data_IF_618124266863
#
_entry.id   IF_618124266863
#
_cell.length_a   1.000
_cell.length_b   1.000
_cell.length_c   1.000
_cell.angle_alpha   90.00
_cell.angle_beta   90.00
_cell.angle_gamma   90.00
#
_symmetry.space_group_name_H-M   'P 1'
#
loop_
_entity.id
_entity.type
_entity.pdbx_description
1 polymer ?
#
# COMPACT_ATOMS: atom_id res chain seq x y z
N UNK A 1 -26.44 -22.15 7.58
CA UNK A 1 -26.08 -21.42 6.03
C UNK A 1 -24.81 -21.42 5.86
N UNK A 2 -24.61 -22.13 5.44
CA UNK A 2 -22.93 -22.76 4.33
C UNK A 2 -22.08 -21.40 3.87
N UNK A 3 -20.83 -21.01 4.63
CA UNK A 3 -20.32 -19.70 3.97
C UNK A 3 -20.01 -19.81 2.75
N UNK A 4 -19.91 -18.69 2.15
CA UNK A 4 -19.96 -18.80 0.68
C UNK A 4 -18.20 -19.20 0.39
N UNK A 5 -18.36 -20.04 -1.00
CA UNK A 5 -16.80 -20.70 -0.55
C UNK A 5 -15.84 -19.56 -1.22
N UNK A 6 -14.80 -20.06 -0.36
CA UNK A 6 -13.62 -19.12 -0.38
C UNK A 6 -12.94 -18.73 -1.54
N UNK A 7 -13.01 -17.78 -2.03
CA UNK A 7 -12.78 -17.37 -3.16
C UNK A 7 -11.47 -17.76 -3.47
N UNK A 8 -10.42 -18.50 -4.54
CA UNK A 8 -9.17 -18.61 -4.78
C UNK A 8 -8.66 -18.01 -5.88
N UNK A 9 -6.98 -17.65 -5.28
CA UNK A 9 -6.59 -17.26 -6.27
C UNK A 9 -5.26 -17.51 -6.96
N UNK A 10 -4.37 -17.57 -8.37
CA UNK A 10 -2.98 -19.10 -8.65
C UNK A 10 -1.85 -17.99 -7.44
N UNK A 11 -1.10 -18.47 -6.71
CA UNK A 11 -0.07 -18.42 -5.51
C UNK A 11 1.35 -17.08 -7.32
N UNK A 12 1.15 -18.22 -8.10
CA UNK A 12 2.29 -17.58 -9.07
C UNK A 12 2.17 -16.27 -9.33
N UNK A 13 0.57 -16.32 -10.87
CA UNK A 13 0.34 -15.24 -10.86
C UNK A 13 -0.34 -13.95 -10.49
N UNK A 14 -1.00 -14.07 -8.68
CA UNK A 14 -2.11 -13.75 -8.25
C UNK A 14 -3.60 -13.54 -8.91
N UNK A 15 -3.74 -14.07 -9.94
CA UNK A 15 -4.79 -13.98 -10.65
C UNK A 15 -5.76 -14.69 -9.78
N UNK A 16 -6.89 -14.44 -9.50
CA UNK A 16 -8.60 -15.01 -9.23
C UNK A 16 -8.70 -16.54 -10.24
N UNK A 17 -9.06 -17.62 -9.86
CA UNK A 17 -9.30 -18.43 -10.42
C UNK A 17 -10.64 -19.36 -10.62
N UNK A 18 -11.01 -19.26 -11.77
CA UNK A 18 -12.06 -20.07 -11.81
C UNK A 18 -12.39 -21.48 -11.24
N UNK A 19 -14.05 -21.91 -10.54
CA UNK A 19 -13.89 -23.01 -10.17
C UNK A 19 -14.62 -23.56 -11.47
N UNK A 20 -13.89 -25.50 -11.76
CA UNK A 20 -14.75 -26.14 -12.63
C UNK A 20 -14.73 -27.15 -11.97
N UNK A 21 -16.52 -27.87 -12.23
CA UNK A 21 -16.53 -29.78 -12.15
C UNK A 21 -16.83 -29.83 -10.50
N UNK A 22 -16.84 -30.98 -10.41
CA UNK A 22 -16.82 -31.27 -9.35
C UNK A 22 -16.33 -32.93 -9.41
N UNK A 23 -15.20 -33.41 -8.79
CA UNK A 23 -14.42 -32.29 -7.71
C UNK A 23 -13.86 -31.01 -8.18
N UNK A 24 -14.17 -29.73 -7.73
CA UNK A 24 -13.62 -28.96 -8.16
C UNK A 24 -11.82 -28.29 -8.75
N UNK A 25 -12.47 -28.16 -9.72
CA UNK A 25 -10.86 -27.53 -10.36
C UNK A 25 -10.68 -26.42 -10.60
N UNK A 26 -9.60 -25.81 -10.34
CA UNK A 26 -9.03 -24.18 -10.26
C UNK A 26 -8.16 -23.80 -11.55
N UNK A 27 -9.01 -23.46 -12.29
CA UNK A 27 -8.00 -23.22 -13.80
C UNK A 27 -8.30 -21.28 -13.66
N UNK A 28 -7.14 -20.74 -14.75
CA UNK A 28 -6.78 -19.36 -15.13
C UNK A 28 -7.89 -19.04 -15.75
N UNK A 29 -8.65 -18.13 -15.50
CA UNK A 29 -9.89 -17.46 -16.97
C UNK A 29 -8.83 -17.43 -17.87
N UNK A 30 -9.80 -17.80 -18.95
CA UNK A 30 -9.28 -17.69 -20.80
C UNK A 30 -9.02 -16.18 -20.95
N UNK A 31 -9.65 -14.94 -20.68
CA UNK A 31 -9.37 -13.96 -20.88
C UNK A 31 -8.01 -13.10 -20.77
N UNK A 32 -7.17 -14.06 -19.61
CA UNK A 32 -6.44 -13.22 -18.80
C UNK A 32 -5.13 -13.88 -19.53
N UNK A 33 -4.33 -13.47 -20.24
CA UNK A 33 -2.51 -13.68 -20.26
C UNK A 33 -2.33 -14.17 -19.47
N UNK A 34 -1.90 -15.60 -19.35
CA UNK A 34 -0.61 -16.78 -18.66
C UNK A 34 0.29 -16.70 -19.29
N UNK A 35 1.12 -17.20 -18.97
CA UNK A 35 2.81 -17.77 -18.58
C UNK A 35 2.49 -19.45 -19.18
N UNK A 36 1.10 -19.71 -18.98
CA UNK A 36 1.09 -21.40 -19.39
C UNK A 36 1.82 -21.96 -18.57
N UNK A 37 1.81 -21.23 -17.01
CA UNK A 37 1.71 -22.25 -16.33
C UNK A 37 0.51 -22.60 -15.22
N UNK A 38 1.23 -24.15 -14.63
CA UNK A 38 0.02 -24.48 -13.99
C UNK A 38 -0.70 -23.86 -12.69
N UNK A 39 -1.91 -23.68 -12.77
CA UNK A 39 -2.65 -22.82 -11.08
C UNK A 39 -1.98 -23.49 -9.46
N UNK A 40 -1.52 -22.56 -9.04
CA UNK A 40 -1.26 -22.71 -7.51
C UNK A 40 -2.03 -22.43 -7.01
N UNK A 41 -3.47 -22.80 -6.66
CA UNK A 41 -4.47 -22.26 -5.96
C UNK A 41 -4.32 -22.03 -4.44
N UNK A 42 -4.76 -20.74 -3.46
CA UNK A 42 -3.99 -20.63 -2.38
C UNK A 42 -5.62 -19.22 -2.19
N UNK A 43 -6.41 -19.29 -0.77
CA UNK A 43 -7.27 -18.59 -0.58
C UNK A 43 -6.99 -17.39 -1.05
N UNK A 44 -7.34 -16.26 -1.76
CA UNK A 44 -7.30 -15.16 -1.69
C UNK A 44 -7.23 -14.01 -0.25
N UNK A 45 -7.43 -14.46 0.72
CA UNK A 45 -7.43 -13.75 2.10
C UNK A 45 -5.87 -14.21 2.64
N UNK A 46 -5.30 -15.55 1.77
CA UNK A 46 -3.92 -15.05 2.14
C UNK A 46 -2.64 -14.67 1.51
N UNK A 47 -3.03 -13.61 0.42
CA UNK A 47 -2.60 -13.16 -0.39
C UNK A 47 -2.91 -11.46 -0.29
N UNK A 48 -1.79 -10.51 0.06
CA UNK A 48 -1.52 -9.23 0.28
C UNK A 48 -2.08 -8.35 -1.25
N UNK A 49 -2.14 -8.87 -2.30
CA UNK A 49 -2.13 -8.27 -3.30
C UNK A 49 -2.61 -9.99 -4.34
N UNK A 50 -4.08 -9.47 -5.16
CA UNK A 50 -4.38 -10.10 -6.48
C UNK A 50 -4.49 -9.51 -7.34
N UNK A 51 -4.87 -9.91 -8.23
CA UNK A 51 -4.61 -9.26 -9.90
C UNK A 51 -5.76 -9.35 -10.36
N UNK A 52 -6.94 -8.24 -10.10
CA UNK A 52 -8.07 -8.09 -10.87
C UNK A 52 -7.90 -7.44 -12.35
N UNK A 53 -9.13 -7.83 -13.12
CA UNK A 53 -9.07 -6.45 -14.03
C UNK A 53 -10.79 -6.01 -13.91
N UNK A 54 -11.31 -4.82 -14.50
CA UNK A 54 -12.71 -4.30 -14.81
C UNK A 54 -13.75 -5.38 -15.25
N UNK A 55 -14.69 -6.24 -14.67
CA UNK A 55 -15.31 -7.09 -15.63
C UNK A 55 -16.04 -6.35 -16.89
N UNK A 56 -16.15 -5.14 -16.67
CA UNK A 56 -16.79 -4.18 -17.63
C UNK A 56 -16.25 -4.33 -19.02
N UNK A 57 -14.63 -3.71 -18.54
CA UNK A 57 -13.85 -3.37 -20.05
C UNK A 57 -12.28 -4.54 -19.52
N UNK A 58 -12.28 -4.75 -19.02
CA UNK A 58 -10.82 -5.47 -18.97
C UNK A 58 -9.50 -4.26 -17.99
N UNK A 59 -10.07 -3.21 -17.97
CA UNK A 59 -9.15 -2.28 -16.79
C UNK A 59 -8.21 -2.77 -15.75
N UNK A 60 -6.65 -3.15 -15.76
CA UNK A 60 -6.33 -3.49 -14.68
C UNK A 60 -6.48 -2.91 -13.28
N UNK A 61 -7.58 -1.83 -13.16
CA UNK A 61 -7.29 -0.95 -12.15
C UNK A 61 -8.38 -1.07 -11.72
N UNK A 62 -9.17 -2.29 -11.18
CA UNK A 62 -10.46 -2.03 -10.46
C UNK A 62 -10.58 -1.64 -9.18
N UNK A 63 -11.25 -0.57 -8.42
CA UNK A 63 -11.27 0.08 -7.31
C UNK A 63 -12.85 -0.31 -6.31
N UNK A 64 -13.61 -1.14 -7.43
CA UNK A 64 -15.18 -1.37 -6.40
C UNK A 64 -15.55 -2.63 -6.68
N UNK A 65 -16.11 -4.02 -6.21
CA UNK A 65 -16.87 -4.93 -5.93
C UNK A 65 -18.43 -4.32 -5.78
N UNK A 66 -19.02 -4.85 -7.19
CA UNK A 66 -20.64 -4.75 -7.01
C UNK A 66 -21.28 -6.11 -6.54
N UNK A 67 -22.13 -6.25 -6.16
CA UNK A 67 -23.15 -6.70 -6.12
C UNK A 67 -24.30 -7.65 -6.56
N UNK A 68 -24.52 -8.47 -7.21
CA UNK A 68 -26.07 -8.91 -7.56
C UNK A 68 -26.21 -9.91 -7.71
N UNK A 69 -27.51 -10.08 -8.81
CA UNK A 69 -27.44 -11.89 -9.05
C UNK A 69 -26.15 -12.68 -9.60
N UNK A 70 -26.12 -14.07 -9.81
CA UNK A 70 -25.83 -14.15 -10.53
C UNK A 70 -25.81 -14.70 -11.78
N UNK A 71 -25.39 -13.95 -13.16
CA UNK A 71 -25.22 -13.93 -14.58
C UNK A 71 -24.79 -15.17 -15.12
N UNK A 72 -25.94 -16.19 -15.86
CA UNK A 72 -25.10 -16.61 -16.43
C UNK A 72 -25.82 -16.72 -18.53
N UNK A 73 -24.12 -16.66 -18.89
CA UNK A 73 -24.70 -17.06 -20.64
C UNK A 73 -25.21 -18.18 -20.80
N UNK A 74 -25.73 -18.62 -21.95
CA UNK A 74 -25.68 -19.92 -22.66
C UNK A 74 -25.34 -19.32 -24.11
N UNK A 75 -24.11 -20.18 -24.70
CA UNK A 75 -24.23 -20.60 -26.24
C UNK A 75 -24.54 -21.51 -26.35
N UNK A 76 -25.14 -21.79 -27.78
CA UNK A 76 -25.61 -23.29 -28.21
C UNK A 76 -25.09 -22.86 -29.48
N UNK A 77 -24.07 -23.73 -29.27
CA UNK A 77 -23.14 -24.25 -30.71
C UNK A 77 -23.98 -25.61 -31.29
N UNK A 78 -23.63 -25.52 -32.69
CA UNK A 78 -24.27 -27.58 -33.21
C UNK A 78 -23.71 -28.54 -32.70
N UNK A 79 -22.48 -28.19 -31.72
CA UNK A 79 -22.03 -29.64 -31.30
C UNK A 79 -21.94 -29.62 -29.53
N UNK A 80 -22.36 -28.22 -29.04
CA UNK A 80 -22.28 -28.47 -27.89
C UNK A 80 -22.86 -26.79 -27.28
N UNK A 81 -23.31 -27.25 -26.13
CA UNK A 81 -23.99 -26.17 -25.54
C UNK A 81 -23.29 -25.45 -24.29
N UNK A 82 -22.52 -24.44 -24.30
CA UNK A 82 -21.76 -23.48 -23.48
C UNK A 82 -22.33 -22.69 -22.44
N UNK A 83 -22.18 -23.34 -21.24
CA UNK A 83 -22.85 -22.17 -19.90
C UNK A 83 -21.67 -21.90 -19.41
N UNK A 84 -21.69 -20.60 -18.94
CA UNK A 84 -20.89 -19.65 -18.71
C UNK A 84 -21.67 -18.60 -17.30
N UNK A 85 -21.02 -18.66 -16.09
CA UNK A 85 -21.34 -18.13 -15.04
C UNK A 85 -20.69 -16.92 -14.92
N UNK A 86 -20.83 -15.95 -14.57
CA UNK A 86 -20.19 -14.69 -14.48
C UNK A 86 -20.07 -14.26 -13.02
N UNK A 87 -20.85 -15.15 -11.90
CA UNK A 87 -20.69 -14.87 -10.90
C UNK A 87 -21.61 -13.84 -9.98
N UNK A 88 -21.80 -13.25 -8.90
CA UNK A 88 -22.85 -12.46 -8.43
C UNK A 88 -22.07 -11.18 -8.12
N UNK A 89 -20.40 -10.98 -8.27
CA UNK A 89 -19.90 -9.65 -7.80
C UNK A 89 -19.03 -9.55 -8.94
N UNK A 90 -18.78 -8.23 -9.80
CA UNK A 90 -18.44 -7.86 -10.73
C UNK A 90 -17.09 -6.65 -9.58
N UNK A 91 -15.93 -6.64 -10.74
CA UNK A 91 -15.03 -5.49 -10.13
C UNK A 91 -15.09 -4.54 -11.16
N UNK A 92 -15.33 -3.12 -11.10
CA UNK A 92 -15.52 -2.22 -11.42
C UNK A 92 -14.25 -0.95 -11.42
N UNK A 93 -13.54 -0.65 -12.58
CA UNK A 93 -12.76 0.16 -12.88
C UNK A 93 -13.52 1.87 -12.79
N UNK A 94 -12.78 3.07 -12.10
CA UNK A 94 -13.61 4.00 -11.94
C UNK A 94 -13.98 4.75 -12.84
N UNK A 95 -13.45 4.33 -13.99
CA UNK A 95 -14.08 5.29 -15.08
C UNK A 95 -15.42 4.32 -15.42
N UNK A 96 -15.86 2.72 -15.45
CA UNK A 96 -17.02 2.00 -15.91
C UNK A 96 -17.95 2.50 -14.40
N UNK A 97 -17.47 2.78 -13.63
CA UNK A 97 -18.61 3.35 -12.04
C UNK A 97 -19.16 4.57 -12.33
N UNK A 98 -18.16 5.37 -13.02
CA UNK A 98 -19.00 6.53 -13.18
C UNK A 98 -19.77 6.65 -14.36
N UNK A 99 -19.50 5.80 -15.38
CA UNK A 99 -20.86 5.71 -16.32
C UNK A 99 -21.64 4.90 -15.90
N UNK A 100 -21.60 3.90 -15.01
CA UNK A 100 -22.79 3.35 -14.14
C UNK A 100 -23.53 4.07 -13.46
N UNK A 101 -23.05 4.91 -12.61
CA UNK A 101 -23.94 6.08 -11.56
C UNK A 101 -24.15 7.23 -12.61
N UNK A 102 -23.94 7.37 -13.95
CA UNK A 102 -23.98 9.03 -14.62
C UNK A 102 -25.52 7.56 -15.65
N UNK A 103 -25.97 6.95 -15.10
CA UNK A 103 -27.08 5.94 -15.77
C UNK A 103 -26.60 5.67 -17.51
N UNK A 104 -25.36 5.70 -17.42
CA UNK A 104 -24.61 6.01 -19.13
C UNK A 104 -23.82 4.25 -19.43
N UNK A 105 -25.24 3.36 -19.38
CA UNK A 105 -24.35 1.69 -19.50
C UNK A 105 -23.56 1.28 -20.89
N UNK A 106 -24.63 2.77 -22.25
CA UNK A 106 -23.91 2.57 -23.51
C UNK A 106 -22.40 2.69 -23.49
N UNK A 107 -21.77 3.58 -22.47
CA UNK A 107 -20.36 4.17 -22.57
C UNK A 107 -19.72 3.13 -21.92
N UNK A 108 -20.47 2.28 -20.88
CA UNK A 108 -19.26 1.15 -20.20
C UNK A 108 -19.56 -0.25 -21.25
N UNK A 109 -20.07 -0.58 -22.37
CA UNK A 109 -20.68 -1.38 -23.60
C UNK A 109 -19.31 -0.97 -24.54
N UNK A 110 -19.54 0.56 -25.01
CA UNK A 110 -18.14 0.85 -25.93
C UNK A 110 -16.62 0.69 -25.55
N UNK A 111 -16.59 1.12 -24.37
CA UNK A 111 -15.66 0.27 -23.49
C UNK A 111 -14.62 -0.83 -23.59
N UNK A 112 -15.80 -1.65 -23.52
CA UNK A 112 -15.44 -3.31 -23.25
C UNK A 112 -15.12 -3.47 -25.02
N UNK A 113 -16.12 -2.85 -25.75
CA UNK A 113 -15.75 -3.41 -27.10
C UNK A 113 -14.44 -2.58 -27.91
N UNK A 114 -13.85 -1.66 -27.43
CA UNK A 114 -12.73 -1.19 -27.45
C UNK A 114 -11.26 -1.95 -27.13
N UNK A 115 -11.78 -2.58 -25.87
CA UNK A 115 -10.52 -3.25 -24.86
C UNK A 115 -10.69 -4.43 -25.93
N UNK A 116 -11.48 -4.89 -26.21
CA UNK A 116 -11.42 -6.36 -26.76
C UNK A 116 -11.16 -6.44 -28.43
N UNK A 117 -10.72 -5.16 -29.02
CA UNK A 117 -10.35 -4.74 -30.44
C UNK A 117 -11.43 -5.19 -31.16
N UNK A 118 -12.49 -5.45 -30.94
CA UNK A 118 -13.37 -6.42 -31.90
C UNK A 118 -14.31 -4.93 -32.63
N UNK A 119 -13.90 -4.18 -32.72
CA UNK A 119 -14.02 -3.00 -33.72
C UNK A 119 -15.68 -2.59 -34.01
N UNK A 120 -16.20 -2.64 -34.78
CA UNK A 120 -17.48 -2.43 -35.07
C UNK A 120 -18.86 -4.15 -35.32
N UNK A 121 -18.39 -4.91 -35.10
CA UNK A 121 -19.12 -6.02 -35.49
C UNK A 121 -20.45 -6.24 -34.41
N UNK A 122 -21.47 -5.82 -34.56
CA UNK A 122 -22.79 -5.52 -34.11
C UNK A 122 -22.84 -6.59 -33.24
N UNK A 123 -22.86 -7.96 -33.65
CA UNK A 123 -23.29 -9.17 -33.17
C UNK A 123 -22.55 -9.16 -31.60
N UNK A 124 -21.28 -9.00 -32.03
CA UNK A 124 -20.46 -9.20 -30.41
C UNK A 124 -20.49 -7.84 -29.79
N UNK A 125 -21.04 -6.68 -30.01
CA UNK A 125 -21.46 -5.76 -28.94
C UNK A 125 -22.80 -6.00 -28.78
N UNK A 126 -24.09 -6.27 -29.47
CA UNK A 126 -25.24 -6.70 -28.61
C UNK A 126 -24.72 -7.78 -27.42
N UNK A 127 -24.12 -8.73 -27.54
CA UNK A 127 -23.72 -9.73 -26.76
C UNK A 127 -22.71 -9.09 -25.61
N UNK A 128 -22.36 -8.52 -25.41
CA UNK A 128 -21.85 -7.69 -24.16
C UNK A 128 -22.56 -6.24 -23.62
N UNK A 129 -23.51 -6.33 -24.21
CA UNK A 129 -24.53 -4.89 -23.61
C UNK A 129 -25.90 -5.88 -23.15
N UNK A 130 -25.85 -6.93 -23.42
CA UNK A 130 -26.87 -8.34 -22.85
C UNK A 130 -26.13 -8.92 -21.78
N UNK A 131 -25.20 -9.00 -21.46
CA UNK A 131 -24.32 -9.27 -20.55
C UNK A 131 -24.12 -8.12 -19.17
N UNK A 132 -23.92 -7.12 -19.88
CA UNK A 132 -23.72 -5.92 -18.79
C UNK A 132 -25.00 -5.14 -18.20
N UNK A 133 -26.22 -5.24 -19.09
CA UNK A 133 -27.57 -4.99 -18.86
C UNK A 133 -27.90 -5.80 -17.71
N UNK A 134 -27.55 -7.12 -18.01
CA UNK A 134 -28.24 -8.00 -17.39
C UNK A 134 -27.92 -8.30 -15.96
N UNK A 135 -26.45 -7.75 -15.81
CA UNK A 135 -25.75 -7.60 -14.24
C UNK A 135 -26.30 -6.61 -13.65
N UNK A 136 -26.36 -5.71 -14.36
CA UNK A 136 -26.94 -4.11 -13.66
C UNK A 136 -28.28 -3.42 -13.41
N UNK A 137 -29.35 -4.70 -13.91
CA UNK A 137 -30.35 -5.24 -13.34
C UNK A 137 -30.86 -5.37 -12.45
N UNK A 138 -30.22 -6.50 -12.28
CA UNK A 138 -29.79 -7.64 -11.23
C UNK A 138 -28.66 -6.77 -10.12
N UNK A 139 -28.04 -5.94 -10.21
CA UNK A 139 -27.30 -5.25 -9.18
C UNK A 139 -27.99 -5.04 -7.46
N UNK A 140 -27.58 -5.37 -6.57
CA UNK A 140 -27.97 -5.07 -5.11
C UNK A 140 -27.07 -3.39 -5.05
N UNK A 141 -27.90 -2.90 -4.13
CA UNK A 141 -27.41 -1.29 -3.60
C UNK A 141 -26.55 -1.44 -3.11
N UNK A 142 -25.39 -0.86 -3.30
CA UNK A 142 -24.27 -0.69 -2.41
C UNK A 142 -23.11 -1.30 -3.01
N UNK A 143 -21.95 -1.37 -2.69
CA UNK A 143 -20.22 -1.46 -3.30
C UNK A 143 -19.68 -1.59 -2.28
N UNK A 144 -18.55 -2.85 -2.67
CA UNK A 144 -17.42 -2.83 -1.62
C UNK A 144 -16.07 -2.16 -2.13
N UNK A 145 -14.89 -1.68 -0.90
CA UNK A 145 -13.87 -1.24 -1.69
C UNK A 145 -13.11 -2.02 -1.77
N UNK A 146 -12.53 -2.48 -3.13
CA UNK A 146 -11.22 -3.10 -3.47
C UNK A 146 -9.75 -2.67 -3.20
N UNK A 147 -9.43 -3.17 -2.19
CA UNK A 147 -8.27 -3.07 -1.25
C UNK A 147 -6.84 -3.81 -1.60
N UNK A 148 -7.01 -5.22 -2.14
CA UNK A 148 -6.22 -5.86 -2.90
C UNK A 148 -5.41 -5.95 -4.27
N UNK A 149 -6.33 -5.07 -5.17
CA UNK A 149 -5.80 -4.78 -6.89
C UNK A 149 -4.48 -3.72 -6.17
N UNK A 150 -3.24 -4.22 -6.82
CA UNK A 150 -2.13 -3.05 -6.55
C UNK A 150 -2.63 -1.90 -7.53
N UNK A 151 -2.32 -0.77 -7.45
CA UNK A 151 -2.55 0.15 -8.25
C UNK A 151 -0.62 0.83 -8.80
N UNK A 152 -0.74 1.35 -9.53
CA UNK A 152 0.46 2.31 -9.78
C UNK A 152 0.88 3.21 -8.98
N UNK A 153 2.13 3.02 -8.63
CA UNK A 153 3.03 3.69 -7.46
C UNK A 153 2.71 5.38 -7.99
N UNK A 154 2.04 5.88 -6.95
CA UNK A 154 1.61 7.29 -6.53
C UNK A 154 2.36 7.97 -5.69
N UNK A 155 2.69 9.19 -5.60
CA UNK A 155 3.23 9.92 -4.78
C UNK A 155 2.21 10.86 -4.24
N UNK A 156 2.24 11.35 -3.27
CA UNK A 156 1.53 12.42 -2.31
C UNK A 156 2.23 13.20 -1.64
N UNK A 157 2.10 14.75 -2.24
CA UNK A 157 2.93 15.95 -1.98
C UNK A 157 2.20 16.20 -0.34
N UNK A 158 3.35 16.68 0.57
CA UNK A 158 3.04 17.24 1.79
C UNK A 158 1.84 18.24 2.38
N UNK A 159 1.91 19.50 0.84
CA UNK A 159 0.82 20.07 0.82
C UNK A 159 -0.70 19.22 0.95
N UNK A 160 -0.76 18.34 0.27
CA UNK A 160 -2.09 17.91 -0.13
C UNK A 160 -2.49 16.56 1.44
N UNK A 161 -1.32 16.59 2.16
CA UNK A 161 -1.44 15.46 3.72
C UNK A 161 -3.19 15.97 4.21
N UNK A 162 -3.47 17.46 4.43
CA UNK A 162 -4.82 17.91 5.14
C UNK A 162 -5.82 17.39 4.52
N UNK A 163 -6.10 16.95 3.15
CA UNK A 163 -7.34 16.61 2.66
C UNK A 163 -6.99 15.60 2.02
N UNK A 164 -6.08 14.70 2.00
CA UNK A 164 -5.44 13.01 2.10
C UNK A 164 -6.62 12.58 3.49
N UNK A 165 -6.40 13.19 4.24
CA UNK A 165 -6.44 12.50 5.96
C UNK A 165 -8.34 13.13 5.96
N UNK A 166 -8.17 14.40 5.64
CA UNK A 166 -9.87 14.40 5.70
C UNK A 166 -10.87 13.51 4.70
N UNK A 167 -10.29 13.07 3.56
CA UNK A 167 -11.15 11.78 3.02
C UNK A 167 -10.74 10.44 3.77
N UNK A 168 -9.68 10.74 4.39
CA UNK A 168 -9.96 8.89 4.66
C UNK A 168 -10.80 9.04 6.26
N UNK A 169 -11.29 10.37 7.48
CA UNK A 169 -11.97 10.48 7.67
C UNK A 169 -13.34 10.34 7.44
N UNK A 170 -13.66 10.87 6.13
CA UNK A 170 -15.13 10.57 5.23
C UNK A 170 -14.93 8.94 4.94
N UNK A 171 -13.76 8.46 4.51
CA UNK A 171 -14.64 7.08 4.26
C UNK A 171 -14.60 6.22 5.28
N UNK A 172 -13.76 6.56 6.88
CA UNK A 172 -14.45 5.82 7.57
C UNK A 172 -15.85 6.09 8.38
N UNK A 173 -15.72 7.35 8.30
CA UNK A 173 -17.59 7.93 8.47
C UNK A 173 -18.20 7.46 7.92
N UNK A 174 -18.30 6.93 6.16
CA UNK A 174 -19.15 6.78 5.21
C UNK A 174 -20.09 5.59 5.47
N UNK A 175 -20.97 5.13 4.42
CA UNK A 175 -21.71 3.85 4.36
C UNK A 175 -20.88 3.05 3.40
N UNK A 176 -19.90 3.55 2.30
CA UNK A 176 -19.09 2.67 1.93
C UNK A 176 -18.61 1.21 2.35
N UNK A 177 -18.93 0.16 1.99
CA UNK A 177 -18.14 -0.92 2.74
C UNK A 177 -16.28 -0.93 2.36
N UNK A 178 -16.00 -1.07 3.44
CA UNK A 178 -14.80 -1.63 3.82
C UNK A 178 -14.60 -3.25 3.56
N UNK A 179 -13.85 -3.93 3.11
CA UNK A 179 -13.34 -5.45 2.92
C UNK A 179 -13.84 -5.63 3.95
N UNK A 180 -14.65 -6.44 4.76
CA UNK A 180 -14.52 -6.97 6.22
C UNK A 180 -13.43 -7.94 6.33
N UNK A 181 -12.23 -8.94 5.74
CA UNK A 181 -11.29 -9.03 5.89
C UNK A 181 -10.50 -7.94 6.41
N UNK A 182 -10.22 -6.76 6.43
CA UNK A 182 -9.59 -5.83 7.10
C UNK A 182 -9.78 -5.51 8.44
N UNK A 183 -11.23 -6.23 9.58
CA UNK A 183 -11.13 -6.37 10.63
C UNK A 183 -11.78 -4.82 11.49
N UNK A 184 -12.07 -3.78 10.27
CA UNK A 184 -12.12 -2.37 10.30
C UNK A 184 -13.36 -2.29 11.16
N UNK A 185 -14.46 -2.95 11.01
CA UNK A 185 -16.00 -2.47 11.13
C UNK A 185 -16.22 -2.28 12.62
N UNK A 186 -16.26 -2.70 13.77
CA UNK A 186 -16.07 -2.00 15.14
C UNK A 186 -14.86 -0.93 15.10
N UNK A 187 -13.87 -0.59 14.45
CA UNK A 187 -12.87 0.34 14.72
C UNK A 187 -12.96 1.28 14.03
N UNK A 188 -14.00 1.39 12.77
CA UNK A 188 -14.10 2.83 11.79
C UNK A 188 -14.70 4.15 12.75
N UNK A 189 -15.18 4.47 13.24
CA UNK A 189 -15.41 5.63 14.26
C UNK A 189 -13.86 6.08 15.01
N UNK A 190 -13.43 5.07 15.38
CA UNK A 190 -12.57 5.52 16.14
C UNK A 190 -11.02 5.81 15.33
N UNK A 191 -11.06 5.26 14.34
CA UNK A 191 -9.86 5.30 12.98
C UNK A 191 -9.96 6.97 12.86
N UNK A 192 -11.38 7.56 12.46
CA UNK A 192 -12.30 8.50 12.05
C UNK A 192 -11.73 9.58 12.82
N UNK A 193 -12.02 9.31 13.65
CA UNK A 193 -11.88 10.35 15.36
C UNK A 193 -10.67 11.02 15.54
N UNK A 194 -9.59 9.76 15.43
CA UNK A 194 -8.07 9.25 15.39
C UNK A 194 -7.35 10.28 14.33
N UNK A 195 -8.19 10.18 13.15
CA UNK A 195 -7.52 10.84 12.37
C UNK A 195 -7.67 12.25 12.21
N UNK A 196 -8.97 12.73 12.36
CA UNK A 196 -8.89 14.06 12.67
C UNK A 196 -8.12 14.70 14.04
N UNK A 197 -7.94 14.05 15.05
CA UNK A 197 -6.63 14.47 16.06
C UNK A 197 -5.21 14.63 15.04
N UNK A 198 -5.15 13.17 14.08
CA UNK A 198 -3.78 13.35 14.01
C UNK A 198 -2.43 14.17 13.91
N UNK A 199 -1.13 13.86 14.18
CA UNK A 199 -0.70 14.65 13.98
C UNK A 199 0.19 14.04 12.63
N UNK A 200 0.09 15.36 11.37
CA UNK A 200 0.38 14.88 10.07
C UNK A 200 2.03 14.58 9.86
N UNK A 201 2.96 13.76 9.27
CA UNK A 201 4.10 13.95 8.95
C UNK A 201 3.86 13.75 7.58
N UNK A 202 5.12 14.08 7.00
CA UNK A 202 5.40 13.58 5.48
C UNK A 202 6.95 13.41 5.48
N UNK A 203 7.22 12.26 4.77
CA UNK A 203 8.78 11.70 4.90
C UNK A 203 9.07 11.74 3.48
N UNK A 204 10.24 12.73 3.28
CA UNK A 204 11.20 13.05 2.54
C UNK A 204 11.82 11.69 1.81
N UNK A 205 12.37 11.97 0.80
CA UNK A 205 12.93 10.91 -0.28
C UNK A 205 14.28 10.05 0.25
N UNK A 206 15.09 10.75 0.88
CA UNK A 206 16.42 10.21 1.38
C UNK A 206 15.65 9.43 3.06
N UNK A 207 14.91 10.24 3.60
CA UNK A 207 14.49 9.45 4.67
C UNK A 207 13.85 8.73 4.90
N UNK A 208 13.11 8.63 3.38
CA UNK A 208 12.26 7.32 2.91
C UNK A 208 13.31 6.12 2.89
N UNK A 209 14.35 6.20 2.13
CA UNK A 209 15.40 5.28 2.02
C UNK A 209 15.87 5.11 3.11
N UNK A 210 16.30 5.58 3.88
CA UNK A 210 16.49 5.10 5.40
C UNK A 210 15.88 4.43 5.77
N UNK A 211 14.39 4.88 6.04
CA UNK A 211 13.88 4.14 6.88
C UNK A 211 13.40 2.63 6.67
N UNK A 212 12.67 2.66 4.94
CA UNK A 212 12.78 1.51 4.15
C UNK A 212 13.92 0.72 4.62
N UNK A 213 15.65 0.91 4.49
CA UNK A 213 16.55 -0.04 5.05
C UNK A 213 16.73 -0.35 5.91
N UNK A 214 16.14 0.56 7.21
CA UNK A 214 16.27 0.42 8.42
C UNK A 214 15.25 -0.66 9.51
N UNK A 215 14.17 -1.01 8.20
CA UNK A 215 12.70 -1.58 8.26
C UNK A 215 13.22 -3.20 8.39
N UNK A 216 14.25 -3.16 7.19
CA UNK A 216 14.63 -4.66 6.79
C UNK A 216 15.55 -5.21 7.81
N UNK A 217 16.23 -4.59 8.50
CA UNK A 217 16.89 -4.69 9.66
C UNK A 217 16.47 -4.71 11.03
N UNK A 218 15.37 -4.36 11.41
CA UNK A 218 14.60 -4.19 12.54
C UNK A 218 14.71 -5.57 13.29
N UNK A 219 15.04 -5.94 14.39
CA UNK A 219 15.42 -6.84 15.17
C UNK A 219 13.92 -6.20 15.97
N UNK A 220 13.65 -7.74 16.76
CA UNK A 220 12.15 -7.78 17.49
C UNK A 220 12.22 -6.44 18.36
N UNK A 221 11.09 -5.74 18.25
CA UNK A 221 10.94 -4.01 18.83
C UNK A 221 9.45 -5.06 19.47
N UNK A 222 9.62 -4.36 20.68
CA UNK A 222 8.48 -4.36 21.75
C UNK A 222 7.76 -3.13 21.48
N UNK A 223 6.17 -3.08 21.04
CA UNK A 223 5.31 -2.29 21.02
C UNK A 223 4.94 -1.69 23.11
N UNK A 224 5.30 -0.34 23.10
CA UNK A 224 5.28 0.01 24.65
C UNK A 224 5.01 1.49 25.02
N UNK A 225 4.63 2.09 25.95
CA UNK A 225 4.44 3.27 26.15
C UNK A 225 5.95 3.99 25.91
N UNK A 226 7.53 3.23 26.24
CA UNK A 226 7.99 3.85 26.36
C UNK A 226 8.88 4.43 24.81
N UNK A 227 8.29 3.87 23.84
CA UNK A 227 8.43 4.25 22.60
C UNK A 227 7.95 5.65 21.98
N UNK A 228 7.29 6.95 23.35
CA UNK A 228 7.31 7.70 22.90
C UNK A 228 5.63 8.40 22.14
N UNK A 229 5.01 7.01 21.79
CA UNK A 229 4.25 7.23 20.61
C UNK A 229 2.88 8.50 20.92
N UNK A 230 2.89 9.38 20.03
CA UNK A 230 1.36 10.01 19.87
C UNK A 230 0.48 9.33 20.25
N UNK A 231 -0.81 9.93 21.03
CA UNK A 231 -2.08 9.04 20.86
C UNK A 231 -2.54 8.50 18.82
N UNK A 232 -2.28 9.55 18.33
CA UNK A 232 -2.89 9.86 16.98
C UNK A 232 -1.87 10.28 15.88
N UNK A 233 -1.66 9.94 15.07
CA UNK A 233 -0.11 9.82 13.78
C UNK A 233 -1.04 9.46 12.49
N UNK A 234 -0.75 10.17 11.59
CA UNK A 234 -0.57 9.89 10.15
C UNK A 234 0.55 10.14 9.48
N UNK A 235 1.30 9.26 9.06
CA UNK A 235 2.58 9.14 8.30
C UNK A 235 2.28 9.03 6.89
N UNK A 236 2.32 10.07 6.05
CA UNK A 236 2.85 9.40 4.27
C UNK A 236 4.12 9.80 3.89
N UNK A 237 5.10 8.78 3.33
CA UNK A 237 6.37 8.66 2.66
C UNK A 237 5.86 9.40 1.49
N UNK A 238 7.10 10.05 1.03
CA UNK A 238 7.09 10.60 -0.28
C UNK A 238 6.96 9.63 -1.63
N UNK A 239 7.64 8.18 -1.26
CA UNK A 239 7.55 7.27 -2.49
C UNK A 239 6.87 6.09 -1.84
N UNK A 240 6.17 5.01 -2.66
CA UNK A 240 5.50 3.46 -1.98
C UNK A 240 7.14 2.80 -1.17
N UNK A 241 6.78 2.34 0.09
CA UNK A 241 8.20 1.57 0.53
C UNK A 241 7.04 0.26 0.89
N UNK A 242 7.95 -0.63 0.78
CA UNK A 242 8.32 -2.12 0.82
C UNK A 242 7.77 -2.79 -0.23
N UNK A 243 7.68 -4.39 -0.17
CA UNK A 243 6.93 -5.29 -1.65
C UNK A 243 5.65 -4.51 -1.93
N UNK A 244 4.66 -4.09 -0.73
CA UNK A 244 3.54 -4.00 -0.78
C UNK A 244 2.75 -2.93 -1.11
N UNK A 245 3.77 -1.92 -1.50
CA UNK A 245 3.66 -0.76 -2.47
C UNK A 245 2.87 0.46 -1.07
N UNK A 246 2.99 0.52 0.65
CA UNK A 246 2.49 0.82 1.27
C UNK A 246 2.64 2.44 1.16
N UNK A 247 2.17 3.75 0.98
CA UNK A 247 2.78 4.79 0.96
C UNK A 247 2.36 5.79 1.80
N UNK A 248 1.13 5.07 3.09
CA UNK A 248 1.01 5.94 4.14
C UNK A 248 0.33 4.79 5.28
N UNK A 249 0.48 5.52 6.33
CA UNK A 249 0.02 4.72 7.38
C UNK A 249 -0.35 5.52 8.39
N UNK A 250 -1.30 5.09 9.72
CA UNK A 250 -1.84 5.88 10.93
C UNK A 250 -1.91 5.04 12.40
N UNK A 251 -2.04 5.41 13.43
CA UNK A 251 -2.57 4.83 14.34
C UNK A 251 -2.63 5.66 15.07
N UNK A 252 -4.15 4.94 15.87
CA UNK A 252 -5.01 5.00 17.03
C UNK A 252 -4.84 4.47 17.91
N UNK A 253 -4.53 5.48 19.16
CA UNK A 253 -4.72 4.89 20.46
C UNK A 253 -5.99 4.64 20.76
N UNK A 254 -6.04 2.86 21.14
CA UNK A 254 -7.25 2.11 22.07
C UNK A 254 -6.90 2.38 23.41
N UNK A 255 -7.74 1.83 23.61
CA UNK A 255 -8.09 1.50 25.62
C UNK A 255 -6.67 -0.13 25.74
N UNK A 256 -6.55 -0.39 24.72
CA UNK A 256 -5.54 -1.66 25.09
C UNK A 256 -4.51 -1.74 24.28
N UNK A 257 -4.44 -0.17 23.42
CA UNK A 257 -3.01 -0.71 22.42
C UNK A 257 -3.20 0.44 21.16
N UNK A 258 -3.23 0.15 20.11
CA UNK A 258 -2.70 1.26 19.05
C UNK A 258 -3.75 0.18 17.64
N UNK A 259 -4.34 0.80 17.21
CA UNK A 259 -5.08 0.33 16.17
C UNK A 259 -3.85 1.29 14.73
N UNK A 260 -3.29 0.40 14.37
CA UNK A 260 -2.50 0.28 13.20
C UNK A 260 -3.01 0.22 11.88
N UNK A 261 -3.16 1.10 10.68
CA UNK A 261 -4.07 1.16 9.45
C UNK A 261 -2.99 1.50 8.20
N UNK A 262 -2.53 0.77 7.39
CA UNK A 262 -1.36 0.57 6.25
C UNK A 262 -2.53 0.99 4.80
N UNK A 263 -1.89 2.05 4.11
CA UNK A 263 -2.43 2.33 2.79
C UNK A 263 -1.97 2.64 1.47
N UNK A 264 -2.53 2.10 0.94
CA UNK A 264 -1.42 2.42 -0.75
C UNK A 264 -2.67 3.91 -1.26
N UNK A 265 -1.80 4.12 -2.39
CA UNK A 265 -2.47 5.17 -3.47
C UNK A 265 -2.76 4.60 -4.49
N UNK A 266 -4.07 5.72 -4.71
CA UNK A 266 -4.60 4.88 -6.00
C UNK A 266 -4.95 6.24 -6.71
N UNK A 267 -5.68 5.94 -8.02
CA UNK A 267 -6.21 7.05 -9.19
C UNK A 267 -4.64 7.18 -9.79
N UNK A 268 -3.23 6.64 -9.65
CA UNK A 268 -2.48 6.97 -10.68
C UNK A 268 -3.12 6.59 -12.31
N UNK A 269 -2.92 7.71 -13.23
CA UNK A 269 -2.88 7.81 -15.02
C UNK A 269 -4.39 7.53 -14.67
N UNK A 270 -5.60 8.36 -14.13
CA UNK A 270 -6.72 8.44 -14.01
C UNK A 270 -6.33 10.50 -14.83
N UNK A 271 -7.54 10.65 -15.04
CA UNK A 271 -8.24 12.03 -15.35
C UNK A 271 -9.50 12.50 -15.29
N UNK A 272 -9.51 13.26 -15.55
CA UNK A 272 -11.04 13.94 -15.74
C UNK A 272 -11.70 13.56 -14.66
N UNK A 273 -13.20 13.10 -15.42
CA UNK A 273 -14.22 13.46 -14.19
C UNK A 273 -14.39 12.17 -13.57
N UNK A 274 -13.82 10.38 -14.34
CA UNK A 274 -13.19 9.36 -13.64
C UNK A 274 -12.76 10.07 -11.74
N UNK A 275 -11.85 10.67 -12.30
CA UNK A 275 -10.54 11.10 -10.92
C UNK A 275 -11.25 11.90 -10.39
N UNK A 276 -11.82 12.80 -10.33
CA UNK A 276 -12.70 13.92 -9.44
C UNK A 276 -13.49 13.09 -8.59
N UNK A 277 -14.38 11.86 -9.42
CA UNK A 277 -15.45 11.21 -8.28
C UNK A 277 -14.49 10.60 -7.29
N UNK A 278 -13.72 9.79 -7.84
CA UNK A 278 -12.93 8.78 -6.99
C UNK A 278 -12.32 9.74 -6.09
N UNK A 279 -11.42 10.77 -6.41
CA UNK A 279 -10.82 11.80 -5.35
C UNK A 279 -12.44 11.99 -4.31
N UNK A 280 -13.29 12.19 -4.89
CA UNK A 280 -14.73 12.70 -3.97
C UNK A 280 -15.61 11.80 -3.02
N UNK A 281 -15.25 10.57 -3.63
CA UNK A 281 -16.06 9.25 -2.91
C UNK A 281 -14.76 8.66 -1.93
N UNK A 282 -13.14 8.19 -2.57
CA UNK A 282 -12.66 7.47 -2.02
C UNK A 282 -11.18 8.14 -1.27
N UNK A 283 -11.05 9.19 -2.31
CA UNK A 283 -10.15 9.79 -1.67
C UNK A 283 -8.22 9.52 -2.80
N UNK A 284 -7.23 9.67 -1.86
CA UNK A 284 -6.04 9.13 -2.16
C UNK A 284 -5.85 7.82 -2.49
N UNK A 285 -6.27 7.37 -1.28
CA UNK A 285 -5.55 6.04 -0.04
C UNK A 285 -6.81 4.86 -0.05
N UNK A 286 -6.47 4.29 -0.11
CA UNK A 286 -7.19 2.71 0.62
C UNK A 286 -6.62 2.15 1.53
N UNK A 287 -7.05 1.82 2.35
CA UNK A 287 -7.01 0.66 3.43
C UNK A 287 -6.21 -0.64 3.05
N UNK A 288 -5.41 -1.77 3.35
CA UNK A 288 -4.16 -2.28 2.52
C UNK A 288 -4.60 -3.95 3.86
N UNK A 289 -3.93 -3.39 4.92
CA UNK A 289 -3.92 -3.89 6.21
C UNK A 289 -4.20 -3.35 7.43
N UNK A 290 -4.83 -3.67 8.55
CA UNK A 290 -5.21 -3.08 9.17
C UNK A 290 -4.49 -4.07 11.01
N UNK A 291 -3.90 -3.70 12.14
CA UNK A 291 -3.63 -4.64 12.74
C UNK A 291 -4.05 -3.74 14.26
N UNK A 292 -4.81 -4.42 15.01
CA UNK A 292 -4.45 -4.08 16.63
C UNK A 292 -3.08 -4.40 16.93
N UNK A 293 -2.14 -3.67 17.82
CA UNK A 293 -1.50 -3.72 18.28
C UNK A 293 -1.29 -3.61 19.99
N UNK A 294 -1.24 -4.46 20.49
CA UNK A 294 -1.22 -4.27 22.18
C UNK A 294 -0.30 -4.10 23.06
N UNK A 295 -0.12 -3.53 24.04
CA UNK A 295 1.32 -3.22 24.64
C UNK A 295 1.92 -4.89 24.65
N UNK A 296 3.11 -4.99 24.21
CA UNK A 296 4.08 -5.86 24.20
C UNK A 296 4.19 -6.81 22.99
N UNK A 297 3.35 -6.43 21.88
CA UNK A 297 3.22 -6.66 20.52
C UNK A 297 4.65 -6.73 20.00
N UNK A 298 5.22 -7.82 19.87
CA UNK A 298 6.41 -7.80 18.38
C UNK A 298 6.57 -6.94 17.15
N UNK A 299 7.08 -6.60 16.85
CA UNK A 299 7.40 -5.82 15.26
C UNK A 299 8.89 -6.22 15.52
N UNK A 300 8.87 -7.21 14.11
CA UNK A 300 10.22 -7.49 13.37
C UNK A 300 10.56 -7.27 12.08
N UNK A 301 11.22 -7.10 11.13
CA UNK A 301 11.25 -7.38 9.80
C UNK A 301 10.26 -7.62 9.19
N UNK A 302 9.76 -8.29 9.12
CA UNK A 302 8.87 -9.53 7.86
C UNK A 302 7.37 -8.53 8.40
N UNK A 303 7.13 -7.93 9.90
CA UNK A 303 6.19 -7.32 9.95
C UNK A 303 5.41 -6.03 9.15
N UNK A 304 3.87 -6.20 8.75
CA UNK A 304 3.47 -5.36 7.79
C UNK A 304 3.66 -3.78 8.30
N UNK A 305 3.87 -3.71 9.29
CA UNK A 305 4.18 -2.14 10.37
C UNK A 305 5.45 -1.98 10.50
N UNK A 306 6.35 -2.65 9.50
CA UNK A 306 8.03 -2.52 10.36
C UNK A 306 8.28 -1.16 9.94
N UNK A 307 7.89 -1.14 8.44
CA UNK A 307 8.51 0.42 7.82
C UNK A 307 7.99 1.73 8.96
N UNK A 308 7.07 1.50 9.53
CA UNK A 308 6.51 2.25 10.47
C UNK A 308 6.90 2.93 11.39
N UNK A 309 7.24 1.54 12.25
CA UNK A 309 7.73 1.57 13.65
C UNK A 309 9.07 2.14 13.05
N UNK A 310 9.90 1.79 12.20
CA UNK A 310 11.23 2.01 11.86
C UNK A 310 11.80 3.61 11.63
N UNK A 311 10.06 4.33 10.72
CA UNK A 311 10.52 5.44 10.36
C UNK A 311 10.10 6.01 12.28
N UNK A 312 9.22 5.38 12.54
CA UNK A 312 9.07 6.43 14.29
C UNK A 312 10.18 7.02 14.71
N UNK A 313 10.57 5.35 15.06
CA UNK A 313 12.18 5.17 15.93
C UNK A 313 13.33 6.27 15.23
N UNK A 314 13.41 6.38 14.03
CA UNK A 314 14.18 7.63 12.91
C UNK A 314 14.06 9.06 13.59
N UNK A 315 12.52 9.36 13.45
CA UNK A 315 12.24 10.72 13.69
C UNK A 315 12.28 10.88 15.03
N UNK A 316 12.17 9.74 16.17
CA UNK A 316 12.54 10.61 17.85
C UNK A 316 14.40 10.51 17.85
N UNK A 317 15.05 10.26 16.67
CA UNK A 317 16.88 10.56 16.75
C UNK A 317 17.55 11.73 16.50
N UNK A 318 18.44 12.09 16.79
CA UNK A 318 18.95 13.09 16.23
C UNK A 318 19.33 13.48 15.26
N UNK A 319 19.12 12.78 14.31
CA UNK A 319 19.67 12.88 12.83
C UNK A 319 18.44 13.28 11.83
N UNK A 320 17.18 13.00 12.48
CA UNK A 320 15.95 13.69 12.44
C UNK A 320 15.88 15.55 12.54
N UNK A 321 15.45 15.65 11.25
CA UNK A 321 14.87 17.14 10.82
C UNK A 321 13.62 17.24 10.87
N UNK A 322 12.98 18.19 11.98
CA UNK A 322 11.61 18.32 11.61
C UNK A 322 10.87 19.48 11.45
N UNK A 323 10.98 19.74 10.26
CA UNK A 323 10.29 21.49 9.65
C UNK A 323 8.54 21.68 9.55
N UNK A 324 7.95 22.17 9.71
CA UNK A 324 6.86 22.77 9.44
C UNK A 324 6.57 23.29 7.84
N UNK A 325 5.58 22.55 7.71
CA UNK A 325 5.31 22.91 5.79
C UNK A 325 3.95 24.06 5.96
N UNK A 326 4.32 24.95 4.74
CA UNK A 326 3.08 25.87 4.66
C UNK A 326 2.06 25.08 4.05
N UNK A 327 0.79 24.86 4.56
CA UNK A 327 -0.45 24.69 4.29
C UNK A 327 -0.96 25.79 2.83
N UNK A 328 -1.74 25.16 2.16
CA UNK A 328 -2.34 26.16 1.21
C UNK A 328 -3.56 27.11 1.97
N UNK A 329 -3.44 28.31 1.39
CA UNK A 329 -4.66 29.22 2.15
C UNK A 329 -5.93 28.73 1.97
N UNK A 330 -6.51 27.67 0.85
CA UNK A 330 -7.93 27.09 0.45
C UNK A 330 -8.32 26.06 1.68
N UNK A 331 -7.16 25.56 2.29
CA UNK A 331 -7.55 24.19 3.48
C UNK A 331 -7.68 25.34 4.49
N UNK A 332 -6.86 26.14 4.80
CA UNK A 332 -6.57 27.22 6.17
C UNK A 332 -8.09 27.70 6.07
N UNK A 333 -8.87 28.41 5.02
CA UNK A 333 -9.65 28.67 4.93
C UNK A 333 -10.96 27.70 4.66
N UNK A 334 -11.20 26.82 4.58
CA UNK A 334 -11.69 25.62 4.76
C UNK A 334 -11.95 25.07 5.95
N UNK A 335 -10.86 24.73 6.88
CA UNK A 335 -10.96 24.33 8.31
C UNK A 335 -11.59 25.68 9.58
N UNK A 336 -11.21 26.58 8.74
CA UNK A 336 -11.56 27.64 9.74
C UNK A 336 -12.80 28.10 9.47
N UNK A 337 -13.64 27.56 8.57
CA UNK A 337 -14.82 27.92 7.73
C UNK A 337 -15.91 27.07 9.26
N UNK A 338 -15.13 25.63 9.79
CA UNK A 338 -15.82 24.46 10.31
C UNK A 338 -15.31 24.72 11.55
N UNK A 339 -14.68 25.69 11.80
CA UNK A 339 -14.00 25.93 13.51
C UNK A 339 -12.86 24.72 13.77
N UNK A 340 -12.40 24.21 12.52
CA UNK A 340 -11.10 23.53 13.42
C UNK A 340 -9.62 24.05 13.03
N UNK A 341 -9.15 23.65 13.83
CA UNK A 341 -7.68 24.05 13.89
C UNK A 341 -6.33 24.09 12.34
N UNK A 342 -6.22 24.82 12.52
CA UNK A 342 -5.17 24.74 11.04
C UNK A 342 -4.62 23.71 11.49
N UNK A 343 -4.25 22.59 10.53
CA UNK A 343 -3.49 21.24 10.43
C UNK A 343 -2.20 22.11 9.70
N UNK A 344 -1.59 21.27 10.85
CA UNK A 344 0.09 21.35 11.03
C UNK A 344 0.64 20.22 10.49
N UNK A 345 1.43 20.27 8.84
CA UNK A 345 1.94 18.92 8.50
C UNK A 345 3.66 19.29 8.93
N UNK A 346 4.26 17.95 9.60
CA UNK A 346 5.57 18.12 10.16
C UNK A 346 6.47 17.35 8.83
N UNK A 347 6.88 18.17 8.02
CA UNK A 347 8.16 17.35 7.10
C UNK A 347 9.42 16.69 7.45
N UNK A 348 9.73 15.56 7.32
CA UNK A 348 10.55 14.99 8.36
C UNK A 348 12.00 15.04 7.13
N UNK A 349 13.08 15.23 6.99
CA UNK A 349 14.18 14.89 6.53
C UNK A 349 15.83 14.76 7.53
N UNK A 350 16.60 14.06 6.29
CA UNK A 350 17.69 14.29 7.21
C UNK A 350 18.24 15.48 7.45
N UNK A 351 19.05 15.30 9.06
CA UNK A 351 19.76 16.92 9.17
C UNK A 351 20.60 16.83 8.00
N UNK A 352 21.13 17.66 7.54
CA UNK A 352 22.48 17.53 6.80
C UNK A 352 23.79 18.04 8.39
N UNK A 353 24.74 16.74 7.46
CA UNK A 353 26.23 16.73 8.04
C UNK A 353 26.26 17.80 7.96
N UNK A 354 26.73 18.65 9.35
CA UNK A 354 28.05 19.86 9.58
C UNK A 354 28.87 19.43 9.34
N UNK A 355 29.83 20.48 8.50
CA UNK A 355 31.07 19.81 7.49
C UNK A 355 31.88 19.49 8.67
N UNK A 356 32.97 18.63 8.83
CA UNK A 356 33.91 18.08 10.05
C UNK A 356 34.86 19.48 10.86
N UNK A 357 34.44 20.95 10.52
CA UNK A 357 35.32 21.68 11.19
C UNK A 357 35.21 21.80 12.36
N UNK A 358 33.91 21.42 13.17
CA UNK A 358 33.41 21.55 14.26
C UNK A 358 33.55 20.42 15.30
N UNK A 359 34.12 19.28 14.64
CA UNK A 359 34.64 18.47 15.58
C UNK A 359 35.43 18.57 16.73
N UNK A 360 35.44 18.86 17.84
CA UNK A 360 36.69 19.27 18.91
C UNK A 360 37.30 17.57 19.08
N UNK A 361 38.80 17.84 19.01
CA UNK A 361 40.19 17.35 18.81
C UNK A 361 39.76 16.41 19.95
N UNK A 362 39.59 14.95 19.79
CA UNK A 362 39.76 13.62 20.29
C UNK A 362 40.61 13.33 20.92
N UNK A 363 41.45 13.52 22.19
CA UNK A 363 42.51 13.15 22.85
C UNK A 363 42.96 11.83 22.44
N UNK A 364 43.73 11.43 22.06
CA UNK A 364 44.47 9.91 21.80
C UNK A 364 44.71 9.04 23.06
N UNK A 365 43.99 8.44 22.97
CA UNK A 365 43.47 7.20 24.09
C UNK A 365 43.53 5.89 23.28
N UNK A 366 44.69 5.29 23.40
CA UNK A 366 44.55 3.82 23.36
C UNK A 366 44.92 3.36 21.74
N UNK A 367 46.08 2.70 22.01
CA UNK A 367 47.21 2.07 20.80
C UNK A 367 46.08 0.59 20.20
N UNK A 368 45.20 0.59 19.33
CA UNK A 368 44.41 0.11 19.30
C UNK A 368 45.48 -0.23 17.45
N UNK A 369 45.40 -1.22 17.03
CA UNK A 369 45.89 -1.53 15.32
C UNK A 369 45.61 -0.47 14.49
N UNK A 370 46.24 0.34 14.25
CA UNK A 370 46.37 1.23 12.74
C UNK A 370 45.52 0.90 11.70
N UNK A 371 44.38 1.18 11.52
CA UNK A 371 43.85 0.90 10.28
C UNK A 371 44.36 1.31 9.06
N UNK A 372 44.92 0.62 8.30
CA UNK A 372 45.75 1.50 7.12
C UNK A 372 44.58 1.69 5.79
N UNK A 373 43.16 1.42 5.91
CA UNK A 373 42.18 1.41 4.91
C UNK A 373 40.90 2.05 5.50
N UNK A 374 39.99 2.85 4.41
CA UNK A 374 38.24 3.14 5.27
C UNK A 374 37.97 2.33 4.82
N UNK A 375 36.45 1.62 5.34
CA UNK A 375 35.89 1.28 4.82
C UNK A 375 34.01 1.36 5.26
N UNK A 376 33.21 0.77 4.54
CA UNK A 376 32.28 1.29 4.72
C UNK A 376 31.29 0.79 5.62
N UNK A 377 30.69 1.10 6.80
CA UNK A 377 29.66 0.62 7.61
C UNK A 377 28.44 0.18 7.42
N UNK A 378 27.57 -0.76 7.14
CA UNK A 378 26.38 -0.75 6.42
C UNK A 378 25.71 -0.26 7.94
N UNK A 379 24.23 0.37 7.84
CA UNK A 379 23.70 0.80 9.07
C UNK A 379 23.01 -0.10 9.47
N UNK A 380 23.21 -0.09 10.45
CA UNK A 380 22.18 -1.23 11.65
C UNK A 380 21.41 -0.96 12.95
N UNK A 381 20.97 -1.71 13.24
CA UNK A 381 20.23 -1.05 14.72
C UNK A 381 21.28 -1.87 15.72
N UNK A 382 21.45 -0.57 17.08
CA UNK A 382 21.91 -0.89 18.40
C UNK A 382 21.37 -0.84 19.21
N UNK A 383 21.27 -1.86 19.83
CA UNK A 383 20.15 -1.78 21.60
C UNK A 383 21.55 -0.29 22.69
N UNK A 384 20.83 0.93 22.57
CA UNK A 384 22.05 1.73 23.16
C UNK A 384 21.50 1.64 24.97
N UNK A 385 22.09 1.76 25.47
CA UNK A 385 22.29 1.80 27.04
C UNK A 385 21.79 3.12 27.70
N UNK A 386 20.72 3.59 28.33
CA UNK A 386 19.96 4.76 28.79
C UNK A 386 19.50 4.87 29.89
N UNK A 387 19.13 6.02 30.65
CA UNK A 387 18.26 5.92 31.69
C UNK A 387 19.44 5.88 33.33
N UNK A 388 19.07 6.16 33.86
CA UNK A 388 19.70 6.11 34.99
C UNK A 388 20.42 4.86 35.38
N UNK A 389 22.11 4.97 35.75
CA UNK A 389 22.77 3.95 35.71
C UNK A 389 23.22 2.78 34.22
N UNK A 390 22.03 3.26 33.17
CA UNK A 390 22.11 3.10 31.65
C UNK A 390 21.59 1.65 32.02
N UNK A 391 20.79 1.76 33.26
CA UNK A 391 19.84 0.33 32.97
C UNK A 391 18.92 -0.41 31.91
N UNK A 392 18.24 1.05 31.14
CA UNK A 392 17.88 0.78 30.46
C UNK A 392 18.26 0.91 29.03
N UNK A 393 17.44 0.33 27.91
CA UNK A 393 17.96 -0.06 26.27
C UNK A 393 16.89 0.56 25.59
N UNK A 394 17.19 1.16 24.67
CA UNK A 394 16.35 1.71 23.26
C UNK A 394 17.27 1.39 21.79
N UNK A 395 16.27 0.78 21.07
CA UNK A 395 16.61 0.68 19.36
C UNK A 395 17.35 2.28 19.16
N UNK A 396 18.57 2.35 18.67
CA UNK A 396 19.26 3.15 17.74
C UNK A 396 19.50 2.97 16.43
N UNK A 397 19.29 3.22 15.62
CA UNK A 397 19.61 3.44 13.91
C UNK A 397 20.95 3.92 14.01
N UNK A 398 22.33 3.30 13.45
CA UNK A 398 23.52 3.60 13.12
C UNK A 398 23.22 3.80 12.01
N UNK A 399 23.58 5.19 10.91
CA UNK A 399 23.57 5.58 9.84
C UNK A 399 24.69 4.19 9.07
N UNK A 400 24.39 4.18 7.84
CA UNK A 400 25.68 4.04 7.18
C UNK A 400 26.79 5.08 7.29
N UNK A 401 28.25 4.62 7.82
CA UNK A 401 29.38 5.42 7.68
C UNK A 401 30.69 4.47 6.92
N UNK A 402 31.31 5.73 6.51
CA UNK A 402 32.88 5.12 6.36
C UNK A 402 34.08 5.42 7.52
N UNK A 403 34.47 4.19 8.06
CA UNK A 403 34.96 3.91 8.88
C UNK A 403 36.50 3.22 8.48
N UNK A 404 37.77 4.66 9.28
CA UNK A 404 38.79 4.38 9.28
C UNK A 404 40.08 5.90 8.85
N UNK A 405 40.83 6.17 8.93
CA UNK A 405 41.58 7.30 9.41
C UNK A 405 40.89 8.24 7.89
N UNK A 406 40.89 9.66 7.34
CA UNK A 406 40.58 10.06 6.89
C UNK A 406 41.98 10.03 5.69
N UNK A 407 42.29 10.30 5.65
CA UNK A 407 43.77 9.97 4.56
C UNK A 407 44.00 8.68 4.20
N UNK A 408 43.81 7.44 4.42
CA UNK A 408 43.69 6.09 3.93
C UNK A 408 42.81 6.12 2.66
N UNK A 409 43.00 4.69 1.78
CA UNK A 409 42.44 4.95 0.64
C UNK A 409 41.31 4.04 1.15
N UNK A 410 40.00 4.04 0.65
CA UNK A 410 38.62 3.14 0.57
C UNK A 410 38.89 1.99 0.09
N UNK A 411 39.02 1.47 0.67
CA UNK A 411 39.09 -0.45 0.39
C UNK A 411 37.42 -0.68 -0.72
N UNK A 412 37.58 -0.48 -1.76
CA UNK A 412 36.50 -1.03 -2.44
C UNK A 412 36.11 -2.56 -2.48
N UNK A 413 34.62 -2.76 -1.99
CA UNK A 413 34.26 -4.39 -2.08
C UNK A 413 33.88 -4.84 -3.84
N UNK A 414 34.54 -5.55 -3.88
CA UNK A 414 33.95 -6.24 -5.07
C UNK A 414 32.25 -6.77 -5.23
N UNK A 415 31.63 -6.55 -3.84
CA UNK A 415 30.52 -7.04 -3.56
C UNK A 415 29.69 -5.58 -3.87
N UNK A 416 29.12 -5.20 -5.11
CA UNK A 416 27.78 -3.82 -5.31
C UNK A 416 26.87 -4.71 -4.70
N UNK A 417 26.57 -4.28 -3.37
CA UNK A 417 25.50 -4.54 -2.90
C UNK A 417 24.21 -2.99 -3.37
N UNK A 418 23.01 -3.87 -4.40
CA UNK A 418 22.45 -2.79 -5.05
C UNK A 418 21.39 -2.17 -4.09
N UNK A 419 21.35 -1.04 -3.51
CA UNK A 419 20.11 -0.75 -2.36
C UNK A 419 19.04 -0.65 -3.30
N UNK A 420 18.71 -1.48 -4.40
CA UNK A 420 17.05 -1.48 -4.80
C UNK A 420 16.93 -2.22 -4.83
N UNK A 421 15.23 -2.11 -4.23
CA UNK A 421 14.49 -3.13 -3.87
C UNK A 421 13.73 -4.18 -5.10
N UNK A 422 14.35 -3.79 -6.23
CA UNK A 422 13.87 -4.75 -7.50
C UNK A 422 14.73 -5.56 -7.33
N UNK A 423 14.50 -6.52 -7.15
CA UNK A 423 15.25 -7.92 -7.67
C UNK A 423 15.37 -8.18 -9.16
N UNK A 424 15.98 -8.15 -10.00
CA UNK A 424 15.71 -8.29 -11.45
C UNK A 424 15.14 -9.73 -11.37
N UNK A 425 14.10 -9.79 -12.22
CA UNK A 425 13.86 -11.28 -12.65
C UNK A 425 14.89 -12.03 -13.83
N UNK A 426 15.36 -13.49 -12.69
CA UNK A 426 16.99 -13.78 -12.88
C UNK A 426 16.56 -14.06 -14.42
N UNK A 427 17.40 -13.38 -15.33
CA UNK A 427 17.80 -14.30 -16.23
C UNK A 427 18.56 -15.57 -16.11
N UNK A 428 17.96 -16.95 -16.17
CA UNK A 428 18.55 -18.13 -16.31
C UNK A 428 19.90 -18.43 -17.06
N UNK A 429 20.80 -18.95 -16.74
CA UNK A 429 22.11 -19.26 -17.60
C UNK A 429 21.77 -20.23 -18.59
N UNK A 430 21.96 -19.64 -19.75
CA UNK A 430 21.94 -20.49 -21.03
C UNK A 430 22.73 -21.63 -20.66
N UNK A 431 22.25 -23.28 -21.09
CA UNK A 431 23.72 -23.95 -21.27
C UNK A 431 24.67 -23.99 -22.20
N UNK A 432 25.76 -23.99 -22.17
CA UNK A 432 26.93 -23.65 -23.00
C UNK A 432 26.48 -25.09 -23.66
N UNK A 433 26.73 -24.81 -24.91
CA UNK A 433 26.77 -26.15 -26.10
C UNK A 433 28.25 -27.15 -25.76
N UNK A 434 27.96 -28.32 -25.77
CA UNK A 434 28.79 -29.35 -25.25
C UNK A 434 30.36 -29.35 -26.92
#
# INVERSE_FOLDING_TARGET
MTAPPEEMACRTCLVPLNTLGTPPTHVHPVHLATDGHVPVPVPVSQLATVRRTCDFCGDPYPIWTLHGANVTAVAIGSTATLVQNFGETWAACATCQTHIDDGRPDLVVDRAVQALGVGTNPEVRGRIQELHLAFLDARLPGRTLLTTTPWPAASIAAKDLPKVRDRLTHLYRGNDDVPAALGLAGARGQIADGLDQSRLYWIDDDFTDIAEHAATQLTALTIGHDLGLPANVFITWSRPVTQHQIIAASWTLATDGWQVVLYRAIGAGLDGKPLQRLREQVGWLVPMTAAHLTEHHLIDADHPAAALFATWLLITQKAAEVDVARVDKTIVKAYARTKRDQPEVRIVRIRGRRSPSDAAETTPGEQGRRQSSRFWVSGHWRNQAHGPGRSLRRPVYINPFLKGPAESPVKTSTTVRMLSSHKPQGEEPTPRPA
#
